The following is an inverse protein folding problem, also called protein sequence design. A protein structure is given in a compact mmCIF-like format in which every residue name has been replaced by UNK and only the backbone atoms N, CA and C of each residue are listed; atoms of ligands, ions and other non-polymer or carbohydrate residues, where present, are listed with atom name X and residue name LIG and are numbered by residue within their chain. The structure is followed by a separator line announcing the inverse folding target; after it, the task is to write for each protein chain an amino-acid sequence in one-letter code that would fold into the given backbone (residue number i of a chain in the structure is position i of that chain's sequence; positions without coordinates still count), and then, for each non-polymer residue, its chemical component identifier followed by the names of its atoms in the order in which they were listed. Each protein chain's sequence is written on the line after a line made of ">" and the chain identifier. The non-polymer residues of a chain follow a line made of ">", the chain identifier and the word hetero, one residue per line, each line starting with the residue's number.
data_IF_067022526275
#
_entry.id   IF_067022526275
#
_cell.length_a   1.000
_cell.length_b   1.000
_cell.length_c   1.000
_cell.angle_alpha   90.00
_cell.angle_beta   90.00
_cell.angle_gamma   90.00
#
_symmetry.space_group_name_H-M   'P 1'
#
loop_
_entity.id
_entity.type
_entity.pdbx_description
1 polymer ?
#
# COMPACT_ATOMS: atom_id res chain seq x y z
N UNK A 1 7.22 -20.13 -3.26
CA UNK A 1 6.16 -19.86 -4.39
C UNK A 1 6.33 -18.68 -4.77
N UNK A 2 6.06 -18.44 -5.73
CA UNK A 2 6.09 -17.02 -6.24
C UNK A 2 5.12 -16.28 -5.79
N UNK A 3 4.47 -15.08 -5.55
CA UNK A 3 3.50 -14.09 -5.10
C UNK A 3 3.57 -13.18 -6.47
N UNK A 4 3.19 -14.01 -7.44
CA UNK A 4 2.32 -13.04 -8.95
C UNK A 4 1.49 -12.55 -8.84
N UNK A 5 1.46 -11.01 -8.35
CA UNK A 5 0.05 -9.94 -8.59
C UNK A 5 0.03 -10.51 -9.79
N UNK A 6 -1.17 -10.46 -10.23
CA UNK A 6 -1.97 -10.30 -11.14
C UNK A 6 -1.09 -9.29 -12.43
N UNK A 7 -0.91 -9.57 -13.88
CA UNK A 7 -0.12 -8.30 -14.55
C UNK A 7 -0.46 -6.98 -14.79
N UNK A 8 -1.91 -7.18 -14.43
CA UNK A 8 -2.78 -5.94 -14.39
C UNK A 8 -2.38 -4.99 -13.74
N UNK A 9 -2.17 -5.19 -12.67
CA UNK A 9 -2.22 -4.54 -11.44
C UNK A 9 -1.04 -3.16 -11.48
N UNK A 10 0.52 -3.73 -11.34
CA UNK A 10 1.06 -2.89 -11.36
C UNK A 10 1.09 -1.97 -12.81
N UNK A 11 0.27 -2.28 -13.61
CA UNK A 11 0.23 -1.08 -15.45
C UNK A 11 -1.13 -0.17 -14.58
N UNK A 12 -2.04 -0.86 -13.88
CA UNK A 12 -3.21 0.03 -13.17
C UNK A 12 -2.41 1.14 -11.93
N UNK A 13 -1.72 -0.18 -11.18
CA UNK A 13 -1.27 1.43 -10.30
C UNK A 13 -0.23 2.27 -10.28
N UNK A 14 0.76 2.23 -11.53
CA UNK A 14 1.58 3.31 -12.02
C UNK A 14 0.93 4.11 -12.75
N UNK A 15 0.00 4.07 -13.25
CA UNK A 15 -1.04 4.99 -14.47
C UNK A 15 -1.37 5.54 -13.85
N UNK A 16 -2.27 4.93 -12.62
CA UNK A 16 -2.89 5.99 -11.82
C UNK A 16 -2.19 6.91 -10.86
N UNK A 17 -0.74 6.33 -10.17
CA UNK A 17 0.17 7.32 -9.36
C UNK A 17 0.64 8.04 -10.61
N UNK A 18 0.83 8.20 -12.28
CA UNK A 18 1.55 9.06 -13.39
C UNK A 18 0.06 10.17 -13.30
N UNK A 19 -0.97 9.86 -12.70
CA UNK A 19 -2.17 10.60 -12.97
C UNK A 19 -2.44 11.72 -12.29
N UNK A 20 -2.07 11.31 -10.88
CA UNK A 20 -2.50 11.56 -9.89
C UNK A 20 -1.62 12.81 -9.40
N UNK A 21 -2.48 13.89 -8.80
CA UNK A 21 -2.11 15.40 -8.50
C UNK A 21 -1.50 15.69 -7.50
N UNK A 22 -1.13 14.80 -6.41
CA UNK A 22 -0.41 14.30 -5.12
C UNK A 22 1.08 13.85 -5.48
N UNK A 23 1.39 13.46 -6.65
CA UNK A 23 2.66 12.28 -6.89
C UNK A 23 3.14 13.33 -7.56
N UNK A 24 4.33 13.52 -7.15
CA UNK A 24 5.53 13.76 -7.96
C UNK A 24 6.34 13.21 -9.06
N UNK A 25 6.37 11.69 -8.26
CA UNK A 25 7.23 10.93 -8.89
C UNK A 25 7.41 9.56 -8.48
N UNK A 26 7.41 8.10 -8.53
CA UNK A 26 7.16 6.54 -8.14
C UNK A 26 8.29 6.21 -8.83
N UNK A 27 8.75 5.43 -7.96
CA UNK A 27 10.23 4.22 -8.16
C UNK A 27 9.66 3.30 -7.07
N UNK A 28 9.91 1.91 -8.07
CA UNK A 28 9.92 0.37 -7.94
C UNK A 28 11.30 0.08 -6.97
N UNK A 29 11.35 -0.44 -5.72
CA UNK A 29 12.89 -0.58 -4.84
C UNK A 29 12.57 -1.53 -4.07
N UNK A 30 11.62 -2.58 -4.45
CA UNK A 30 12.42 -3.84 -4.23
C UNK A 30 13.05 -4.60 -4.91
N UNK A 31 13.83 -6.39 -5.01
CA UNK A 31 14.51 -6.37 -5.47
C UNK A 31 14.16 -6.91 -7.13
N UNK A 32 15.40 -6.86 -7.94
CA UNK A 32 15.10 -7.21 -9.26
C UNK A 32 14.91 -8.53 -9.53
N UNK A 33 15.06 -9.12 -8.26
CA UNK A 33 15.36 -10.90 -8.46
C UNK A 33 14.46 -11.68 -7.49
N UNK A 34 13.59 -10.86 -6.89
CA UNK A 34 11.98 -11.45 -6.07
C UNK A 34 11.19 -10.69 -6.22
N UNK A 35 10.61 -10.90 -7.36
CA UNK A 35 9.45 -10.72 -7.80
C UNK A 35 7.91 -10.75 -6.34
N UNK A 36 8.18 -11.27 -5.41
CA UNK A 36 7.43 -11.30 -4.77
C UNK A 36 6.75 -10.47 -3.68
N UNK A 37 7.12 -9.40 -4.12
CA UNK A 37 7.16 -8.18 -3.19
C UNK A 37 7.19 -6.79 -3.91
N UNK A 38 5.98 -6.38 -4.25
CA UNK A 38 5.59 -5.16 -4.97
C UNK A 38 5.77 -3.81 -4.31
N UNK A 39 7.35 -3.02 -4.19
CA UNK A 39 7.68 -2.02 -2.94
C UNK A 39 7.41 -0.79 -4.24
N UNK A 40 6.71 0.59 -3.78
CA UNK A 40 6.95 1.44 -4.53
C UNK A 40 7.88 2.53 -3.32
N UNK A 41 8.33 3.64 -3.83
CA UNK A 41 8.57 4.57 -2.94
C UNK A 41 7.75 5.82 -3.98
N UNK A 42 6.71 6.29 -3.33
CA UNK A 42 5.62 7.41 -3.87
C UNK A 42 6.56 8.88 -3.44
N UNK A 43 6.55 9.80 -4.15
CA UNK A 43 7.30 10.82 -3.77
C UNK A 43 5.88 11.89 -4.11
N UNK A 44 5.28 12.69 -2.91
CA UNK A 44 4.30 13.61 -2.87
C UNK A 44 5.23 14.84 -2.88
N UNK A 45 3.73 15.49 -3.18
CA UNK A 45 3.79 16.99 -3.86
C UNK A 45 3.70 17.83 -2.54
N UNK A 46 3.70 19.24 -2.10
CA UNK A 46 3.18 20.09 -1.68
C UNK A 46 3.60 19.74 -0.19
N UNK A 47 5.40 19.03 0.40
CA UNK A 47 5.81 18.98 1.36
C UNK A 47 5.25 17.99 2.43
N UNK A 48 4.08 17.17 1.52
CA UNK A 48 4.31 15.93 2.07
C UNK A 48 5.09 14.67 2.50
N UNK A 49 5.18 14.28 2.99
CA UNK A 49 6.00 13.03 3.39
C UNK A 49 5.83 11.76 2.24
N UNK A 50 7.16 11.49 2.32
CA UNK A 50 7.31 9.99 1.31
C UNK A 50 6.35 8.79 1.39
N UNK A 51 5.85 7.87 0.46
CA UNK A 51 5.34 7.06 1.12
C UNK A 51 5.72 5.98 0.73
N UNK A 52 6.13 4.48 2.03
CA UNK A 52 6.49 3.46 1.23
C UNK A 52 5.62 2.55 0.42
N UNK A 53 5.07 2.21 -0.37
CA UNK A 53 3.77 1.34 -1.17
C UNK A 53 4.13 -0.09 -1.27
N UNK A 54 3.70 -0.99 -0.55
CA UNK A 54 3.66 -2.25 -0.28
C UNK A 54 2.58 -2.94 -1.05
N UNK A 55 2.65 -3.49 -2.21
CA UNK A 55 1.14 -4.17 -2.94
C UNK A 55 1.07 -5.56 -2.76
N UNK A 56 0.64 -5.90 -1.83
CA UNK A 56 0.23 -7.55 -1.33
C UNK A 56 -0.82 -8.23 -2.79
N UNK A 57 -0.78 -9.32 -3.01
CA UNK A 57 -1.51 -9.93 -3.74
C UNK A 57 -2.25 -11.26 -2.93
N UNK A 58 -2.53 -10.85 -1.92
CA UNK A 58 -3.27 -11.80 -1.13
C UNK A 58 -5.11 -11.75 -1.44
N UNK A 59 -5.50 -13.02 -1.07
CA UNK A 59 -7.11 -13.29 -1.39
C UNK A 59 -7.13 -12.63 -0.08
N UNK A 60 -7.08 -12.92 1.51
CA UNK A 60 -7.20 -12.60 2.38
C UNK A 60 -5.59 -12.37 3.70
N UNK A 61 -5.35 -10.94 3.61
CA UNK A 61 -4.18 -10.26 4.57
C UNK A 61 -4.39 -10.40 6.05
N UNK A 62 -3.61 -11.52 6.67
CA UNK A 62 -3.70 -11.61 8.23
C UNK A 62 -2.45 -11.17 9.11
N UNK A 63 -2.32 -11.36 10.50
CA UNK A 63 -1.22 -11.16 11.24
C UNK A 63 0.00 -11.82 10.83
N UNK A 64 -0.28 -12.48 10.32
CA UNK A 64 1.10 -13.21 9.94
C UNK A 64 1.31 -12.93 8.75
N UNK A 65 0.52 -12.19 7.85
CA UNK A 65 1.24 -11.75 6.32
C UNK A 65 1.63 -10.49 7.03
N UNK A 66 1.45 -9.74 7.61
CA UNK A 66 1.79 -8.36 8.63
C UNK A 66 3.31 -8.60 9.26
N UNK A 67 3.57 -9.53 9.78
CA UNK A 67 4.70 -9.69 10.83
C UNK A 67 5.99 -9.85 9.44
N UNK A 68 5.04 -10.45 8.57
CA UNK A 68 6.01 -10.99 7.54
C UNK A 68 6.24 -10.05 6.24
N UNK A 69 5.95 -8.87 6.48
CA UNK A 69 6.38 -8.00 5.39
C UNK A 69 7.82 -7.47 5.41
N UNK A 70 8.01 -7.06 4.20
CA UNK A 70 9.45 -6.37 3.76
C UNK A 70 10.05 -5.63 4.54
N UNK A 71 11.10 -5.72 5.67
CA UNK A 71 11.33 -4.67 6.36
C UNK A 71 11.53 -3.00 6.06
N UNK A 72 11.61 -2.45 4.62
CA UNK A 72 11.10 -1.47 4.30
C UNK A 72 9.98 -0.68 3.99
N UNK A 73 8.97 -1.67 4.95
CA UNK A 73 7.68 -1.54 4.99
C UNK A 73 7.40 -1.02 6.43
N UNK A 74 8.03 0.06 6.63
CA UNK A 74 8.26 0.57 8.30
C UNK A 74 7.02 1.69 8.84
N UNK A 75 7.19 2.38 8.98
CA UNK A 75 6.62 4.36 9.78
C UNK A 75 5.65 4.70 8.56
N UNK A 76 4.98 5.03 8.45
CA UNK A 76 4.43 5.95 7.32
C UNK A 76 4.36 5.08 6.08
N UNK A 77 4.02 3.94 6.05
CA UNK A 77 3.92 3.06 4.98
C UNK A 77 2.67 2.68 4.54
N UNK A 78 2.18 2.76 3.63
CA UNK A 78 0.90 1.57 3.11
C UNK A 78 0.94 0.52 2.59
N UNK A 79 -0.06 -0.22 3.08
CA UNK A 79 0.33 -1.82 2.38
C UNK A 79 -1.00 -1.99 1.46
N UNK A 80 -1.06 -1.97 0.42
CA UNK A 80 -2.35 -2.47 -0.81
C UNK A 80 -2.16 -3.55 -0.82
N UNK A 81 -4.23 -3.87 -0.23
CA UNK A 81 -4.55 -4.94 -1.14
C UNK A 81 -4.98 -4.83 -2.13
N UNK A 82 -4.11 -5.38 -3.42
CA UNK A 82 -3.91 -5.31 -4.92
C UNK A 82 -4.95 -5.78 -5.17
N UNK A 83 -5.33 -7.27 -4.82
CA UNK A 83 -6.33 -8.06 -5.52
C UNK A 83 -7.83 -7.41 -5.16
N UNK A 84 -8.53 -7.18 -6.30
CA UNK A 84 -9.93 -6.71 -6.12
C UNK A 84 -10.85 -7.76 -5.36
N UNK A 85 -10.97 -8.83 -5.41
CA UNK A 85 -11.56 -9.81 -3.90
C UNK A 85 -10.77 -9.93 -2.95
N UNK A 86 -9.68 -9.13 -2.89
CA UNK A 86 -9.20 -9.05 -1.61
C UNK A 86 -9.34 -8.75 -0.32
N UNK A 87 -9.05 -9.25 0.72
CA UNK A 87 -9.54 -8.95 1.81
C UNK A 87 -8.35 -8.86 2.94
N UNK A 88 -8.57 -7.76 4.12
CA UNK A 88 -7.42 -7.67 5.07
C UNK A 88 -8.56 -7.84 6.86
N UNK A 89 -7.56 -8.56 7.45
CA UNK A 89 -8.70 -8.76 9.05
C UNK A 89 -8.56 -7.61 9.90
N UNK A 90 -9.70 -7.18 10.79
CA UNK A 90 -9.74 -6.05 10.86
C UNK A 90 -8.58 -5.88 12.27
N UNK A 91 -7.91 -7.01 12.62
CA UNK A 91 -7.23 -7.01 13.56
C UNK A 91 -5.27 -6.42 13.15
N UNK A 92 -5.37 -6.44 11.80
CA UNK A 92 -4.11 -6.15 11.57
C UNK A 92 -4.42 -4.85 10.74
N UNK A 93 -5.28 -3.91 10.96
CA UNK A 93 -5.71 -2.79 10.78
C UNK A 93 -5.50 -1.97 12.11
N UNK A 94 -5.60 -2.20 12.89
CA UNK A 94 -5.32 -2.09 14.44
C UNK A 94 -3.71 -1.85 14.47
N UNK A 95 -3.05 -3.06 14.53
CA UNK A 95 -1.49 -3.31 14.90
C UNK A 95 -1.28 -2.48 13.59
N UNK A 96 -1.54 -2.31 12.58
CA UNK A 96 -1.15 -1.44 11.26
C UNK A 96 -1.04 0.30 11.72
N UNK A 97 -1.96 0.25 12.22
CA UNK A 97 -2.51 1.69 12.87
C UNK A 97 -1.58 2.02 13.46
N UNK A 98 -1.04 1.31 14.94
CA UNK A 98 -0.10 1.43 16.09
C UNK A 98 1.31 2.07 15.49
N UNK A 99 1.56 1.28 14.31
CA UNK A 99 2.77 0.78 13.87
C UNK A 99 2.60 2.59 12.57
N UNK A 100 2.19 3.28 12.35
CA UNK A 100 1.64 4.46 11.82
C UNK A 100 1.59 3.82 10.63
N UNK A 101 1.30 2.52 9.89
CA UNK A 101 1.04 1.74 8.61
C UNK A 101 -0.13 2.06 8.43
N UNK A 102 -0.55 2.34 7.27
CA UNK A 102 -1.77 2.72 6.36
C UNK A 102 -2.02 1.13 5.70
N UNK A 103 -3.39 0.52 5.74
CA UNK A 103 -3.62 -0.66 4.76
C UNK A 103 -5.03 -0.40 4.21
N UNK A 104 -5.30 -0.34 3.09
CA UNK A 104 -6.62 -0.70 2.65
C UNK A 104 -6.24 -1.05 0.98
N UNK A 105 -7.61 -1.14 0.29
CA UNK A 105 -7.88 -1.08 -1.26
C UNK A 105 -7.12 0.50 -1.79
N UNK A 106 -7.16 0.28 -3.34
CA UNK A 106 -6.66 1.18 -4.23
C UNK A 106 -7.53 2.34 -3.80
N UNK A 107 -8.73 2.50 -3.88
CA UNK A 107 -9.68 3.86 -3.04
C UNK A 107 -8.99 4.23 -2.05
N UNK A 108 -8.57 3.61 -0.63
CA UNK A 108 -7.97 3.72 0.35
C UNK A 108 -6.66 4.81 0.18
N UNK A 109 -5.87 3.99 -0.92
CA UNK A 109 -4.81 4.33 -1.33
C UNK A 109 -4.59 6.17 -1.73
N UNK A 110 -5.72 6.20 -2.77
CA UNK A 110 -6.02 7.73 -3.32
C UNK A 110 -6.34 8.89 -2.57
N UNK A 111 -7.17 7.83 -1.32
CA UNK A 111 -7.26 9.18 -0.10
C UNK A 111 -6.03 9.20 0.65
N UNK A 112 -5.65 8.45 0.82
CA UNK A 112 -3.86 8.56 1.65
C UNK A 112 -2.74 9.57 0.98
N UNK A 113 -2.88 9.65 -0.36
CA UNK A 113 -1.60 10.07 -0.63
C UNK A 113 -2.34 12.39 -0.81
N UNK A 114 -3.59 12.75 0.08
CA UNK A 114 -3.78 13.23 0.34
C UNK A 114 -2.98 13.88 1.73
N UNK A 115 -3.05 12.72 2.79
CA UNK A 115 -2.86 13.06 4.02
C UNK A 115 -1.37 12.87 4.69
N UNK A 116 -0.93 14.14 5.94
CA UNK A 116 0.28 13.68 6.25
C UNK A 116 0.27 12.22 6.68
N UNK A 117 -1.02 12.27 7.76
CA UNK A 117 -1.20 11.32 9.28
C UNK A 117 -1.85 10.04 8.44
N UNK A 118 -1.81 9.68 6.95
CA UNK A 118 -2.49 8.68 6.01
C UNK A 118 -2.99 7.80 7.28
N UNK A 119 -2.51 6.73 7.68
CA UNK A 119 -2.39 6.13 8.88
C UNK A 119 -3.94 6.09 10.39
N UNK A 120 -4.15 7.75 10.61
CA UNK A 120 -5.51 8.02 10.98
C UNK A 120 -6.55 7.74 10.02
N UNK A 121 -6.02 7.78 8.30
CA UNK A 121 -7.36 7.86 7.72
C UNK A 121 -8.09 6.41 7.35
N UNK A 122 -9.68 6.71 8.14
CA UNK A 122 -10.80 5.62 7.96
C UNK A 122 -11.09 5.48 6.32
N UNK A 123 -10.88 4.96 5.63
CA UNK A 123 -11.55 4.73 4.20
C UNK A 123 -12.69 4.48 4.24
N UNK A 124 -13.48 5.14 3.31
CA UNK A 124 -15.22 4.69 2.96
C UNK A 124 -15.73 3.68 3.18
N UNK A 125 -14.69 2.56 2.71
CA UNK A 125 -15.31 0.82 2.75
C UNK A 125 -14.99 0.74 4.38
N UNK A 126 -15.07 1.32 5.21
CA UNK A 126 -15.01 1.05 6.53
C UNK A 126 -16.19 2.07 7.38
N UNK A 127 -16.67 2.73 6.81
CA UNK A 127 -17.35 4.04 7.31
C UNK A 127 -19.00 3.58 7.72
N UNK A 128 -19.53 2.14 7.29
CA UNK A 128 -20.49 1.84 8.21
C UNK A 128 -20.76 1.38 9.69
#
# INVERSE_FOLDING_TARGET
>A
MGRNLHYTIPRFLQKALDEHTKVRDWQRIDHPQNDNDFIYRIRRTDGLSDIVLHAADDYRYLLTNYFQKPDKVGQGAFILIARPEGGYADEVVDIAKQDEISIGKFSALMGALYREDHWNYVPKERRE
#
